data_IF_289288135399
#
_entry.id   IF_289288135399
#
_cell.length_a   1.000
_cell.length_b   1.000
_cell.length_c   1.000
_cell.angle_alpha   90.00
_cell.angle_beta   90.00
_cell.angle_gamma   90.00
#
_symmetry.space_group_name_H-M   'P 1'
#
loop_
_entity.id
_entity.type
_entity.pdbx_description
1 polymer ?
#
# COMPACT_ATOMS: atom_id res chain seq x y z
N UNK A 1 -21.09 -15.37 -16.28
CA UNK A 1 -21.87 -16.13 -16.43
C UNK A 1 -22.69 -16.04 -17.73
N UNK A 2 -21.89 -15.39 -18.28
CA UNK A 2 -22.39 -14.47 -20.04
C UNK A 2 -21.66 -14.84 -21.45
N UNK A 3 -20.45 -15.32 -20.29
CA UNK A 3 -19.56 -15.22 -21.89
C UNK A 3 -19.15 -16.92 -22.62
N UNK A 4 -20.10 -17.84 -21.95
CA UNK A 4 -20.62 -19.25 -22.59
C UNK A 4 -20.98 -19.23 -23.25
N UNK A 5 -21.90 -18.47 -23.98
CA UNK A 5 -23.23 -19.13 -25.22
C UNK A 5 -22.99 -18.34 -26.70
N UNK A 6 -21.60 -17.02 -26.33
CA UNK A 6 -21.55 -16.29 -27.87
C UNK A 6 -19.96 -17.11 -28.35
N UNK A 7 -19.82 -18.71 -28.35
CA UNK A 7 -18.69 -19.23 -28.87
C UNK A 7 -19.12 -19.82 -30.42
N UNK A 8 -20.67 -19.65 -30.74
CA UNK A 8 -20.90 -20.69 -31.57
C UNK A 8 -21.66 -19.94 -33.12
N UNK A 9 -21.47 -18.86 -33.05
CA UNK A 9 -21.66 -17.99 -34.38
C UNK A 9 -20.56 -16.80 -34.45
N UNK A 10 -19.21 -16.84 -34.16
CA UNK A 10 -18.58 -15.46 -34.67
C UNK A 10 -17.48 -16.05 -35.32
N UNK A 11 -16.67 -15.91 -37.05
CA UNK A 11 -15.86 -16.33 -37.14
C UNK A 11 -14.60 -15.97 -36.75
N UNK A 12 -13.56 -16.82 -37.05
CA UNK A 12 -12.30 -16.68 -35.99
C UNK A 12 -11.70 -15.08 -36.48
N UNK A 13 -11.85 -14.75 -37.41
CA UNK A 13 -10.96 -13.40 -37.81
C UNK A 13 -11.78 -12.47 -37.13
N UNK A 14 -13.05 -12.04 -36.67
CA UNK A 14 -13.64 -11.56 -35.79
C UNK A 14 -13.09 -11.67 -34.12
N UNK A 15 -12.66 -12.93 -33.45
CA UNK A 15 -12.43 -13.05 -32.76
C UNK A 15 -10.96 -12.76 -32.20
N UNK A 16 -10.46 -13.21 -33.50
CA UNK A 16 -8.61 -12.40 -33.37
C UNK A 16 -8.51 -10.77 -33.18
N UNK A 17 -9.38 -10.36 -33.76
CA UNK A 17 -9.39 -8.55 -33.61
C UNK A 17 -9.92 -8.36 -32.15
N UNK A 18 -11.26 -9.25 -31.98
CA UNK A 18 -11.80 -8.63 -30.62
C UNK A 18 -10.91 -8.64 -29.56
N UNK A 19 -9.84 -9.90 -29.86
CA UNK A 19 -9.10 -10.62 -28.71
C UNK A 19 -7.81 -9.60 -29.13
N UNK A 20 -7.32 -9.01 -29.84
CA UNK A 20 -6.48 -8.20 -30.37
C UNK A 20 -6.79 -6.61 -30.14
N UNK A 21 -7.94 -6.35 -29.93
CA UNK A 21 -8.50 -5.03 -29.91
C UNK A 21 -8.47 -4.91 -27.72
N UNK A 22 -8.95 -6.19 -27.74
CA UNK A 22 -8.75 -6.35 -26.04
C UNK A 22 -7.18 -5.78 -25.14
N UNK A 23 -6.34 -7.01 -26.23
CA UNK A 23 -4.84 -7.00 -25.71
C UNK A 23 -4.47 -5.19 -25.93
N UNK A 24 -5.31 -4.73 -26.94
CA UNK A 24 -4.47 -3.22 -27.31
C UNK A 24 -4.89 -2.62 -26.28
N UNK A 25 -6.63 -2.55 -26.22
CA UNK A 25 -7.12 -1.42 -24.89
C UNK A 25 -6.47 -2.30 -23.60
N UNK A 26 -6.17 -3.12 -23.29
CA UNK A 26 -4.82 -3.62 -21.93
C UNK A 26 -3.60 -2.92 -22.22
N UNK A 27 -2.77 -2.79 -22.95
CA UNK A 27 -1.46 -1.60 -23.76
C UNK A 27 -1.68 -0.57 -23.38
N UNK A 28 -3.15 0.13 -24.16
CA UNK A 28 -3.00 1.64 -24.08
C UNK A 28 -3.66 2.29 -23.29
N UNK A 29 -4.05 1.79 -21.93
CA UNK A 29 -4.53 1.78 -20.31
C UNK A 29 -3.44 2.04 -19.80
N UNK A 30 -2.48 1.43 -20.68
CA UNK A 30 -0.68 1.62 -19.54
C UNK A 30 -0.16 3.03 -20.38
N UNK A 31 -0.04 3.80 -20.87
CA UNK A 31 0.38 5.25 -21.48
C UNK A 31 -0.16 6.26 -20.95
N UNK A 32 -0.66 6.16 -19.71
CA UNK A 32 -0.82 7.65 -18.94
C UNK A 32 -0.67 7.46 -17.67
N UNK A 33 0.79 8.26 -17.41
CA UNK A 33 1.74 9.22 -16.41
C UNK A 33 0.80 8.98 -15.45
N UNK A 34 0.69 7.30 -14.27
CA UNK A 34 -0.03 7.44 -13.46
C UNK A 34 1.12 7.38 -12.23
N UNK A 35 0.92 7.81 -10.98
CA UNK A 35 1.74 7.63 -10.20
C UNK A 35 1.48 5.97 -9.89
N UNK A 36 2.80 5.81 -9.32
CA UNK A 36 2.84 4.08 -9.08
C UNK A 36 3.55 3.80 -7.83
N UNK A 37 3.10 3.15 -6.95
CA UNK A 37 3.52 2.35 -5.53
C UNK A 37 3.68 1.07 -5.56
N UNK A 38 4.84 0.94 -5.33
CA UNK A 38 5.15 -0.37 -4.52
C UNK A 38 5.36 -1.08 -3.48
N UNK A 39 4.15 -1.71 -2.59
CA UNK A 39 3.60 -2.26 -1.43
C UNK A 39 4.25 -3.45 -1.56
N UNK A 40 5.43 -3.50 -0.05
CA UNK A 40 5.96 -4.35 0.26
C UNK A 40 5.69 -5.17 1.48
N UNK A 41 5.41 -6.32 1.46
CA UNK A 41 4.78 -6.77 2.54
C UNK A 41 5.51 -6.99 3.28
N UNK A 42 5.17 -7.01 4.75
CA UNK A 42 5.84 -7.44 5.99
C UNK A 42 6.14 -9.03 6.21
N UNK A 43 7.81 -8.85 6.34
CA UNK A 43 7.92 -10.15 6.50
C UNK A 43 7.50 -11.33 6.87
N UNK A 44 7.29 -11.14 7.94
CA UNK A 44 5.99 -12.51 8.57
C UNK A 44 5.00 -12.54 7.88
N UNK A 45 4.37 -12.15 7.03
CA UNK A 45 2.98 -12.82 5.92
C UNK A 45 4.29 -13.48 5.09
N UNK A 46 5.68 -13.23 4.18
CA UNK A 46 6.20 -14.04 3.31
C UNK A 46 6.79 -15.62 3.69
N UNK A 47 6.81 -15.54 5.18
CA UNK A 47 7.00 -16.84 6.05
C UNK A 47 6.19 -17.73 5.98
N UNK A 48 5.15 -17.13 5.43
CA UNK A 48 3.48 -18.58 5.98
C UNK A 48 3.59 -19.04 4.84
N UNK A 49 2.91 -20.03 4.99
CA UNK A 49 2.50 -21.26 3.50
C UNK A 49 1.99 -20.37 2.56
N UNK A 50 2.00 -21.10 1.69
CA UNK A 50 1.28 -20.40 0.04
C UNK A 50 0.16 -20.13 -0.10
N UNK A 51 -0.74 -21.23 0.64
CA UNK A 51 -2.21 -20.95 0.98
C UNK A 51 -2.28 -19.25 1.70
N UNK A 52 -1.68 -19.42 2.92
CA UNK A 52 -1.90 -18.56 4.13
C UNK A 52 -1.65 -16.96 3.45
N UNK A 53 -0.29 -17.46 2.86
CA UNK A 53 0.41 -15.82 2.31
C UNK A 53 -0.91 -15.35 0.79
N UNK A 54 -1.11 -16.28 0.12
CA UNK A 54 -2.57 -15.70 -0.71
C UNK A 54 -3.49 -15.05 -0.50
N UNK A 55 -4.34 -15.39 0.90
CA UNK A 55 -5.28 -14.90 1.61
C UNK A 55 -4.94 -13.63 2.39
N UNK A 56 -3.91 -13.70 2.86
CA UNK A 56 -3.45 -12.32 3.64
C UNK A 56 -2.92 -11.74 2.34
N UNK A 57 -2.62 -11.55 1.31
CA UNK A 57 -2.30 -10.67 0.21
C UNK A 57 -3.60 -10.02 -0.51
N UNK A 58 -4.62 -11.04 -0.53
CA UNK A 58 -5.57 -10.66 -0.61
C UNK A 58 -6.61 -9.28 0.19
N UNK A 59 -6.43 -9.92 1.23
CA UNK A 59 -7.15 -9.30 2.56
C UNK A 59 -6.06 -7.87 2.37
N UNK A 60 -5.48 -7.97 2.19
CA UNK A 60 -4.58 -6.86 2.27
C UNK A 60 -4.82 -5.55 1.23
N UNK A 61 -5.01 -6.24 -0.15
CA UNK A 61 -5.30 -5.49 -1.53
C UNK A 61 -6.80 -5.17 -1.01
N UNK A 62 -7.48 -5.89 -0.31
CA UNK A 62 -9.00 -5.40 -0.26
C UNK A 62 -8.69 -3.90 0.84
N UNK A 63 -7.98 -4.33 1.68
CA UNK A 63 -8.02 -2.76 3.01
C UNK A 63 -7.34 -1.69 2.17
N UNK A 64 -6.34 -1.81 1.17
CA UNK A 64 -5.49 -1.10 0.43
C UNK A 64 -6.89 -0.25 -0.16
N UNK A 65 -7.70 -1.00 -0.66
CA UNK A 65 -8.25 -0.54 -1.86
C UNK A 65 -9.69 0.61 -1.02
N UNK A 66 -10.10 -0.46 -0.10
CA UNK A 66 -11.07 0.33 1.01
C UNK A 66 -10.46 1.82 1.62
N UNK A 67 -9.02 1.83 2.38
CA UNK A 67 -8.85 3.09 2.57
C UNK A 67 -8.57 4.10 1.44
N UNK A 68 -7.85 3.64 0.32
CA UNK A 68 -7.61 4.64 -0.98
C UNK A 68 -8.89 5.10 -1.57
N UNK A 69 -10.10 4.64 -1.69
CA UNK A 69 -11.27 4.40 -2.00
C UNK A 69 -11.42 6.34 -2.18
N UNK A 70 -11.44 6.63 -1.01
CA UNK A 70 -11.77 8.09 -0.88
C UNK A 70 -11.14 9.37 -0.88
N UNK A 71 -9.41 8.78 -1.68
CA UNK A 71 -8.79 9.86 -2.23
C UNK A 71 -8.56 9.65 -4.37
N UNK A 72 -9.11 8.46 -4.62
CA UNK A 72 -9.27 8.04 -5.99
C UNK A 72 -10.60 7.54 -6.41
N UNK A 73 -10.72 7.02 -6.97
CA UNK A 73 -12.44 5.76 -7.44
C UNK A 73 -11.36 5.56 -8.56
N UNK A 74 -10.89 5.53 -8.99
CA UNK A 74 -10.29 5.33 -10.70
C UNK A 74 -8.84 4.46 -10.29
N UNK A 75 -8.47 4.41 -8.96
CA UNK A 75 -7.09 3.61 -8.64
C UNK A 75 -7.26 2.11 -8.73
N UNK A 76 -6.46 1.90 -9.23
CA UNK A 76 -5.76 0.48 -9.70
C UNK A 76 -5.27 -0.19 -8.36
N UNK A 77 -5.22 -1.54 -7.92
CA UNK A 77 -4.42 -2.21 -6.75
C UNK A 77 -4.39 -3.27 -7.46
N UNK A 78 -3.10 -3.82 -7.99
CA UNK A 78 -2.86 -4.98 -8.37
C UNK A 78 -1.82 -5.52 -7.97
N UNK A 79 -2.09 -7.19 -7.47
CA UNK A 79 -1.76 -8.05 -6.90
C UNK A 79 -0.81 -8.95 -7.88
N UNK A 80 0.61 -8.99 -7.03
CA UNK A 80 1.44 -9.71 -7.74
C UNK A 80 2.06 -10.78 -6.30
N UNK A 81 2.73 -11.53 -6.83
CA UNK A 81 3.26 -13.07 -6.08
C UNK A 81 4.28 -12.52 -4.73
N UNK A 82 5.21 -11.31 -5.11
CA UNK A 82 5.86 -10.93 -3.69
C UNK A 82 5.25 -8.95 -3.13
N UNK A 83 4.59 -8.74 -4.33
CA UNK A 83 4.28 -7.13 -4.02
C UNK A 83 2.55 -6.87 -3.98
N UNK A 84 2.47 -5.78 -3.90
CA UNK A 84 0.74 -5.31 -4.40
C UNK A 84 1.29 -3.72 -4.76
N UNK A 85 1.12 -3.78 -5.84
CA UNK A 85 1.10 -1.82 -7.19
C UNK A 85 -0.40 -1.79 -6.69
N UNK A 86 -0.16 -0.27 -6.39
CA UNK A 86 -0.80 1.07 -6.47
C UNK A 86 -0.94 1.81 -7.29
N UNK A 87 -1.72 1.84 -8.84
CA UNK A 87 -1.79 2.68 -9.90
C UNK A 87 -2.71 4.13 -9.57
N UNK A 88 -2.79 4.80 -9.45
CA UNK A 88 -3.36 6.22 -9.22
C UNK A 88 -3.02 7.24 -10.41
N UNK A 89 -4.20 8.20 -10.76
CA UNK A 89 -3.84 9.25 -11.79
C UNK A 89 -3.97 10.60 -11.29
N UNK A 90 -4.29 10.97 -10.02
CA UNK A 90 -4.08 12.14 -9.76
C UNK A 90 -3.11 12.63 -8.87
N UNK A 91 -2.40 13.35 -9.52
CA UNK A 91 -0.86 13.59 -8.66
C UNK A 91 -1.08 14.72 -7.41
N UNK A 92 -2.51 15.33 -7.49
CA UNK A 92 -2.44 16.10 -6.28
C UNK A 92 -2.56 15.34 -4.93
N UNK A 93 -3.48 13.94 -5.09
CA UNK A 93 -3.42 13.42 -3.92
C UNK A 93 -2.52 12.86 -3.70
N UNK A 94 -1.11 12.71 -4.23
CA UNK A 94 -0.10 11.80 -4.23
C UNK A 94 0.97 11.52 -2.61
N UNK A 95 0.60 12.77 -1.84
CA UNK A 95 0.88 12.94 -0.62
C UNK A 95 0.06 12.16 0.50
N UNK A 96 -1.40 12.62 -0.03
CA UNK A 96 -2.50 11.81 0.86
C UNK A 96 -2.35 10.34 0.90
N UNK A 97 -2.10 9.75 -0.50
CA UNK A 97 -2.09 8.48 -0.50
C UNK A 97 -0.74 7.74 0.12
N UNK A 98 0.07 8.27 -0.05
CA UNK A 98 1.22 7.60 0.38
C UNK A 98 1.20 7.95 2.37
N UNK A 99 0.92 8.90 2.22
CA UNK A 99 0.12 9.02 4.20
C UNK A 99 -0.28 8.02 4.62
N UNK A 100 -1.61 7.73 3.82
CA UNK A 100 -2.41 6.77 4.20
C UNK A 100 -1.99 5.27 4.55
N UNK A 101 -1.23 4.95 2.90
CA UNK A 101 -0.79 3.54 2.70
C UNK A 101 0.30 3.71 4.15
N UNK A 102 1.09 4.21 4.15
CA UNK A 102 1.96 4.35 5.83
C UNK A 102 1.37 3.28 7.06
N UNK A 103 0.15 3.67 6.65
CA UNK A 103 -1.25 3.88 8.55
C UNK A 103 -1.88 2.27 7.94
N UNK A 104 -1.79 0.99 7.22
CA UNK A 104 -2.03 0.04 6.63
C UNK A 104 -1.20 -0.81 7.17
N UNK A 105 -2.02 -1.76 8.48
CA UNK A 105 -1.50 -2.88 8.85
C UNK A 105 -0.97 -3.70 7.65
N UNK A 106 0.02 -4.40 7.72
CA UNK A 106 0.59 -5.56 6.86
C UNK A 106 1.25 -5.02 5.78
N UNK A 107 1.78 -3.98 5.92
CA UNK A 107 2.55 -2.96 4.77
C UNK A 107 4.11 -2.48 5.47
N UNK A 108 5.11 -3.03 5.08
CA UNK A 108 6.71 -3.39 5.66
C UNK A 108 7.18 -2.07 4.95
N UNK A 109 7.18 -1.43 4.19
CA UNK A 109 7.75 -0.45 3.30
C UNK A 109 6.75 0.00 1.82
N UNK A 110 6.39 1.55 1.74
CA UNK A 110 6.21 1.54 0.07
C UNK A 110 7.43 2.01 -0.40
N UNK A 111 7.30 1.89 -1.79
CA UNK A 111 8.35 2.45 -3.07
C UNK A 111 7.32 2.98 -3.69
N UNK A 112 7.74 4.57 -3.41
CA UNK A 112 7.31 5.42 -4.59
C UNK A 112 7.76 5.46 -5.92
N UNK A 113 7.10 5.19 -6.99
CA UNK A 113 8.13 4.59 -8.31
C UNK A 113 7.59 5.66 -9.57
N UNK A 114 8.69 5.88 -10.78
CA UNK A 114 8.56 6.35 -11.64
C UNK A 114 8.59 5.01 -12.68
N UNK A 115 7.39 5.06 -13.44
CA UNK A 115 6.96 3.66 -14.41
C UNK A 115 7.64 4.09 -16.06
N UNK A 116 8.77 4.20 -16.54
CA UNK A 116 9.32 4.57 -17.80
C UNK A 116 9.67 3.17 -18.59
N UNK A 117 9.47 3.32 -19.83
CA UNK A 117 10.10 2.44 -21.29
C UNK A 117 11.40 2.91 -21.23
N UNK A 118 11.95 1.59 -21.25
CA UNK A 118 13.55 1.88 -21.79
C UNK A 118 14.07 1.29 -22.77
N UNK A 119 15.05 1.67 -23.96
CA UNK A 119 15.46 1.08 -25.44
C UNK A 119 16.89 0.52 -25.00
N UNK A 120 17.53 1.21 -24.21
CA UNK A 120 19.41 0.23 -23.86
C UNK A 120 19.90 0.80 -22.57
N UNK A 121 20.97 0.41 -21.86
CA UNK A 121 21.61 0.47 -21.26
C UNK A 121 21.94 2.30 -21.07
N UNK A 122 21.77 2.69 -21.94
CA UNK A 122 22.56 4.03 -22.05
C UNK A 122 21.35 4.94 -21.81
N UNK A 123 19.78 5.17 -22.11
CA UNK A 123 18.75 5.24 -21.83
C UNK A 123 18.04 5.32 -20.34
N UNK A 124 18.48 4.06 -19.78
CA UNK A 124 18.34 4.02 -18.31
C UNK A 124 19.49 4.94 -17.92
N UNK A 125 20.47 5.10 -17.89
CA UNK A 125 21.70 5.77 -17.22
C UNK A 125 21.44 7.54 -17.33
N UNK A 126 20.50 7.76 -18.24
CA UNK A 126 20.32 8.69 -18.72
C UNK A 126 19.03 9.39 -18.47
N UNK A 127 18.21 8.63 -17.74
CA UNK A 127 16.97 8.69 -16.64
C UNK A 127 17.54 8.66 -15.51
N UNK A 128 18.04 7.88 -14.87
CA UNK A 128 18.72 7.87 -13.61
C UNK A 128 19.15 9.17 -13.38
N UNK A 129 20.43 9.87 -14.44
CA UNK A 129 20.89 11.17 -14.33
C UNK A 129 19.95 12.14 -13.87
N UNK A 130 18.74 12.52 -14.67
CA UNK A 130 17.55 13.50 -14.47
C UNK A 130 16.96 12.89 -13.07
N UNK A 131 16.23 11.73 -12.43
CA UNK A 131 16.30 11.58 -11.23
C UNK A 131 16.88 11.87 -9.94
N UNK A 132 18.31 11.21 -10.14
CA UNK A 132 18.81 11.64 -8.80
C UNK A 132 20.44 12.31 -8.83
N UNK A 133 20.42 13.29 -9.65
CA UNK A 133 21.67 14.45 -9.79
C UNK A 133 21.67 15.07 -8.67
N UNK A 134 20.51 15.85 -7.84
CA UNK A 134 20.43 16.54 -6.99
C UNK A 134 20.49 15.50 -5.67
N UNK A 135 19.82 14.60 -5.64
CA UNK A 135 20.33 13.94 -4.36
C UNK A 135 21.77 13.72 -4.28
N UNK A 136 22.66 12.78 -5.64
CA UNK A 136 23.70 12.75 -5.48
C UNK A 136 24.77 13.53 -5.20
N UNK A 137 24.80 14.94 -5.26
CA UNK A 137 25.81 16.09 -5.53
C UNK A 137 26.32 16.36 -4.00
N UNK A 138 27.83 15.84 -4.16
CA UNK A 138 28.50 16.10 -2.49
C UNK A 138 28.56 14.90 -1.95
N UNK A 139 27.42 13.64 -2.49
CA UNK A 139 27.54 12.58 -1.51
C UNK A 139 28.15 11.31 -2.05
N UNK A 140 28.61 10.13 -1.38
CA UNK A 140 28.71 9.21 -1.70
C UNK A 140 27.99 8.36 -2.37
N UNK A 141 28.01 7.40 -2.77
CA UNK A 141 26.66 6.32 -3.47
C UNK A 141 27.38 5.00 -4.06
N UNK A 142 25.98 4.47 -4.07
CA UNK A 142 26.33 3.16 -5.07
C UNK A 142 24.95 2.99 -5.85
N UNK A 143 24.94 2.25 -7.23
CA UNK A 143 23.82 1.64 -7.71
C UNK A 143 23.25 0.24 -7.12
N UNK A 144 22.33 -0.12 -7.09
CA UNK A 144 21.51 -1.43 -7.07
C UNK A 144 20.51 -1.50 -7.92
N UNK A 145 20.72 -2.66 -8.89
CA UNK A 145 19.60 -3.19 -9.91
C UNK A 145 19.18 -4.51 -9.84
N UNK A 146 18.07 -4.53 -10.00
CA UNK A 146 17.24 -5.84 -9.74
C UNK A 146 16.35 -5.93 -11.02
N UNK A 147 16.85 -7.20 -11.50
CA UNK A 147 16.38 -7.58 -13.14
C UNK A 147 15.21 -8.66 -13.01
N UNK A 148 14.02 -8.22 -13.43
CA UNK A 148 13.32 -9.34 -13.96
C UNK A 148 13.08 -9.42 -15.17
N UNK A 149 13.25 -10.20 -15.71
CA UNK A 149 12.82 -10.50 -17.30
C UNK A 149 13.80 -11.43 -18.06
N UNK A 150 13.60 -11.35 -19.48
CA UNK A 150 14.95 -11.48 -20.35
C UNK A 150 15.89 -10.44 -20.90
N UNK A 151 16.85 -10.46 -20.46
CA UNK A 151 18.02 -9.14 -21.49
C UNK A 151 18.95 -9.31 -21.77
N UNK A 152 19.91 -8.67 -22.47
CA UNK A 152 21.11 -9.30 -22.66
C UNK A 152 22.45 -8.83 -22.01
N UNK A 153 22.05 -8.08 -20.97
CA UNK A 153 22.92 -7.23 -19.88
C UNK A 153 22.22 -8.26 -18.35
N UNK A 154 23.40 -7.97 -17.94
CA UNK A 154 23.50 -8.37 -15.91
C UNK A 154 22.71 -7.24 -15.71
N UNK A 155 22.24 -7.54 -14.05
CA UNK A 155 21.97 -6.60 -13.11
C UNK A 155 23.76 -6.03 -12.74
N UNK A 156 24.54 -6.68 -13.02
CA UNK A 156 25.76 -5.94 -12.50
C UNK A 156 26.40 -4.92 -13.67
N UNK A 157 26.40 -5.25 -15.07
CA UNK A 157 26.61 -4.35 -16.23
C UNK A 157 25.50 -2.87 -15.93
N UNK A 158 24.66 -3.31 -15.53
CA UNK A 158 23.63 -1.73 -15.45
C UNK A 158 24.15 -0.80 -14.60
N UNK A 159 24.92 -1.68 -13.13
CA UNK A 159 25.20 -0.68 -11.96
C UNK A 159 26.38 -0.57 -12.03
N UNK A 160 27.35 -1.00 -13.42
CA UNK A 160 28.86 -0.58 -13.66
C UNK A 160 28.39 0.54 -14.72
N UNK A 161 27.59 -0.06 -15.42
CA UNK A 161 27.34 1.22 -16.61
C UNK A 161 26.67 2.59 -16.29
N UNK A 162 25.75 2.55 -15.11
CA UNK A 162 24.87 3.83 -14.82
C UNK A 162 25.88 4.32 -14.13
N UNK A 163 26.11 3.72 -12.87
CA UNK A 163 27.21 4.18 -12.20
C UNK A 163 28.27 4.87 -12.00
N UNK A 164 29.37 4.77 -13.46
CA UNK A 164 30.07 5.16 -14.11
C UNK A 164 29.79 6.24 -14.61
N UNK A 165 28.74 6.15 -15.34
CA UNK A 165 28.02 7.51 -16.21
C UNK A 165 28.02 8.20 -15.04
N UNK A 166 26.76 8.38 -13.66
CA UNK A 166 26.48 9.08 -12.69
C UNK A 166 28.24 9.84 -12.06
N UNK A 167 28.64 8.87 -11.82
CA UNK A 167 30.17 9.35 -11.73
C UNK A 167 31.07 10.32 -12.53
N UNK A 168 30.51 10.30 -13.77
CA UNK A 168 31.29 11.08 -14.68
C UNK A 168 30.65 11.87 -15.01
N UNK A 169 29.62 12.16 -14.64
CA UNK A 169 28.82 13.49 -14.88
C UNK A 169 28.07 14.59 -13.85
N UNK A 170 28.43 13.73 -12.75
CA UNK A 170 28.10 14.49 -11.35
C UNK A 170 29.51 14.83 -10.43
N UNK A 171 30.17 15.44 -10.77
CA UNK A 171 31.89 16.38 -10.35
C UNK A 171 32.08 15.82 -8.76
N UNK A 172 30.64 15.98 -7.43
CA UNK A 172 31.03 16.15 -6.69
C UNK A 172 30.66 14.80 -6.13
N UNK A 173 29.89 14.12 -6.88
CA UNK A 173 29.51 12.64 -6.54
C UNK A 173 30.87 11.35 -6.61
N UNK A 174 30.66 10.63 -5.78
CA UNK A 174 31.75 9.58 -5.57
C UNK A 174 31.06 8.07 -5.47
N UNK A 175 31.76 7.06 -6.37
CA UNK A 175 30.94 5.66 -5.68
C UNK A 175 32.01 5.28 -4.54
N UNK A 176 31.05 4.56 -3.55
CA UNK A 176 31.35 3.93 -2.56
C UNK A 176 30.40 2.72 -2.19
N UNK A 177 31.03 1.66 -2.53
CA UNK A 177 29.84 0.29 -2.86
C UNK A 177 29.85 -0.09 -1.10
N UNK A 178 30.34 0.18 0.14
CA UNK A 178 30.23 0.02 1.19
C UNK A 178 29.87 1.20 2.04
N UNK A 179 28.42 1.05 2.88
CA UNK A 179 27.95 2.01 3.34
C UNK A 179 28.13 3.29 3.01
N UNK A 180 27.32 4.09 1.67
CA UNK A 180 27.51 4.96 1.27
C UNK A 180 25.98 5.74 1.77
N UNK A 181 26.43 7.06 1.41
CA UNK A 181 25.19 8.07 1.76
C UNK A 181 23.96 7.94 0.77
N UNK A 182 23.87 7.60 0.16
CA UNK A 182 22.86 7.34 -1.26
C UNK A 182 22.85 5.95 -2.20
N UNK A 183 21.82 5.30 -1.84
CA UNK A 183 21.53 4.52 -2.87
C UNK A 183 20.93 4.15 -3.77
N UNK A 184 21.11 4.13 -5.04
CA UNK A 184 20.55 4.26 -6.33
C UNK A 184 19.58 2.97 -6.27
N UNK A 185 18.87 3.17 -6.37
CA UNK A 185 17.97 1.55 -6.61
C UNK A 185 17.25 1.56 -8.19
N UNK A 186 17.53 0.80 -8.71
CA UNK A 186 16.68 0.46 -10.15
C UNK A 186 15.87 -0.90 -10.35
N UNK A 187 14.95 -1.25 -10.49
CA UNK A 187 14.36 -1.85 -10.95
C UNK A 187 14.32 -2.54 -12.43
N UNK A 188 14.63 -2.93 -13.54
CA UNK A 188 14.19 -3.46 -14.34
C UNK A 188 13.02 -4.57 -14.78
N UNK A 189 12.27 -4.57 -15.32
CA UNK A 189 11.43 -5.27 -15.12
C UNK A 189 10.74 -5.74 -16.86
N UNK A 190 11.07 -6.50 -17.69
CA UNK A 190 10.85 -6.44 -19.20
C UNK A 190 11.54 -4.91 -19.86
N UNK A 191 10.44 -4.79 -20.51
CA UNK A 191 11.26 -3.53 -21.16
C UNK A 191 10.93 -2.11 -20.84
N UNK A 192 10.14 -2.37 -19.11
CA UNK A 192 9.85 -0.82 -18.14
C UNK A 192 11.11 -1.19 -17.17
N UNK A 193 11.67 0.18 -17.28
CA UNK A 193 12.55 0.62 -15.87
C UNK A 193 11.44 1.66 -14.32
N UNK A 194 11.80 0.97 -13.68
CA UNK A 194 11.19 1.69 -12.54
C UNK A 194 12.51 2.26 -11.55
N UNK A 195 12.13 3.28 -11.68
CA UNK A 195 13.44 4.61 -11.19
C UNK A 195 12.62 4.80 -9.89
N UNK A 196 13.37 4.56 -8.01
CA UNK A 196 12.57 4.32 -6.82
C UNK A 196 12.79 5.81 -6.33
N UNK A 197 11.81 6.84 -6.30
CA UNK A 197 11.48 7.95 -5.95
C UNK A 197 12.10 8.30 -4.50
N UNK A 198 11.09 7.12 -3.86
CA UNK A 198 11.43 7.30 -2.08
C UNK A 198 10.91 5.94 -1.61
N UNK A 199 11.54 5.89 -0.46
CA UNK A 199 11.17 4.15 0.31
C UNK A 199 10.32 4.93 2.15
N UNK A 200 9.14 4.62 1.97
CA UNK A 200 8.57 5.07 3.24
C UNK A 200 7.83 4.35 4.24
N UNK A 201 8.33 3.79 5.34
CA UNK A 201 8.02 2.52 5.94
C UNK A 201 6.44 2.53 6.57
N UNK A 202 6.31 1.70 6.29
CA UNK A 202 4.66 1.30 6.68
C UNK A 202 4.70 1.01 8.17
N UNK A 203 3.36 0.71 9.29
CA UNK A 203 3.59 0.48 9.94
C UNK A 203 3.74 -1.37 10.43
N UNK A 204 3.71 -1.94 9.25
CA UNK A 204 3.75 -3.70 9.68
C UNK A 204 2.94 -4.10 9.69
N UNK A 205 3.33 -5.54 10.61
CA UNK A 205 2.01 -6.30 11.00
C UNK A 205 1.30 -7.07 10.32
N UNK A 206 -0.31 -7.64 10.84
CA UNK A 206 -0.71 -8.28 9.45
C UNK A 206 -1.96 -7.36 8.92
N UNK A 207 -2.65 -7.86 7.73
CA UNK A 207 -3.92 -6.85 7.38
C UNK A 207 -4.89 -7.36 8.50
N UNK A 208 -5.87 -6.37 8.67
CA UNK A 208 -6.75 -6.27 9.12
C UNK A 208 -7.87 -7.30 8.62
N UNK A 209 -8.49 -8.42 9.23
CA UNK A 209 -9.48 -9.18 9.43
C UNK A 209 -8.71 -10.81 8.91
N UNK A 210 -7.40 -10.43 9.11
CA UNK A 210 -6.65 -12.59 9.00
C UNK A 210 -6.36 -12.87 10.28
N UNK A 211 -6.57 -12.43 11.30
CA UNK A 211 -7.88 -12.54 12.79
C UNK A 211 -9.05 -12.02 12.76
N UNK A 212 -9.20 -12.90 14.42
CA UNK A 212 -10.35 -12.78 14.23
C UNK A 212 -11.02 -11.43 15.29
N UNK A 213 -12.21 -11.40 15.63
CA UNK A 213 -12.69 -9.86 15.73
C UNK A 213 -12.31 -10.07 17.47
N UNK A 214 -12.30 -8.89 17.92
CA UNK A 214 -11.51 -8.40 19.56
C UNK A 214 -12.67 -7.38 20.32
N UNK A 215 -13.11 -7.44 21.32
CA UNK A 215 -13.59 -6.73 22.04
C UNK A 215 -12.82 -5.44 22.78
N UNK A 216 -12.16 -4.67 22.16
CA UNK A 216 -11.38 -3.48 23.04
C UNK A 216 -11.97 -2.65 24.02
N UNK A 217 -12.03 -3.15 25.66
CA UNK A 217 -12.57 -2.03 26.66
C UNK A 217 -11.60 -0.37 26.70
N UNK A 218 -12.20 0.05 26.02
CA UNK A 218 -11.74 1.14 26.43
C UNK A 218 -12.07 2.43 26.94
N UNK A 219 -11.47 2.86 27.95
CA UNK A 219 -12.04 3.61 29.19
C UNK A 219 -11.17 5.36 28.93
N UNK A 220 -10.72 5.37 27.53
CA UNK A 220 -10.58 7.16 27.49
C UNK A 220 -9.39 7.42 27.82
N UNK A 221 -8.50 6.48 28.55
CA UNK A 221 -6.95 6.89 29.23
C UNK A 221 -6.33 6.08 27.69
N UNK A 222 -4.63 6.35 28.16
CA UNK A 222 -4.10 6.14 26.86
C UNK A 222 -3.75 4.61 26.59
N UNK A 223 -3.81 3.89 27.86
CA UNK A 223 -3.31 2.43 27.73
C UNK A 223 -4.36 1.62 27.13
N UNK A 224 -5.69 2.17 27.24
CA UNK A 224 -6.40 1.25 26.07
C UNK A 224 -6.64 1.77 25.10
N UNK A 225 -6.28 2.70 24.26
CA UNK A 225 -6.08 3.19 23.07
C UNK A 225 -4.82 2.82 22.50
N UNK A 226 -3.70 2.80 23.31
CA UNK A 226 -2.65 2.01 22.55
C UNK A 226 -2.90 0.90 22.67
N UNK A 227 -3.62 -0.51 23.10
CA UNK A 227 -3.73 -1.53 23.46
C UNK A 227 -4.51 -1.89 22.27
N UNK A 228 -5.69 -0.92 21.74
CA UNK A 228 -6.29 -1.57 20.88
C UNK A 228 -5.72 -1.32 19.54
N UNK A 229 -4.64 -0.30 19.46
CA UNK A 229 -3.46 0.01 18.23
C UNK A 229 -3.02 -1.18 18.09
N UNK A 230 -2.17 -1.74 18.90
CA UNK A 230 -1.76 -3.22 18.95
C UNK A 230 -2.37 -3.97 18.47
N UNK A 231 -3.37 -4.74 18.66
CA UNK A 231 -4.25 -5.61 18.40
C UNK A 231 -4.59 -5.41 16.90
N UNK A 232 -4.89 -3.77 16.38
CA UNK A 232 -5.05 -3.53 14.93
C UNK A 232 -3.92 -4.00 14.18
N UNK A 233 -2.54 -3.94 14.60
CA UNK A 233 -1.39 -4.06 13.83
C UNK A 233 -1.14 -5.36 13.94
N UNK A 234 -1.80 -6.43 14.73
CA UNK A 234 -1.62 -7.93 14.33
C UNK A 234 -2.59 -8.61 13.47
N UNK A 235 -3.35 -7.10 12.98
CA UNK A 235 -4.42 -8.07 12.26
C UNK A 235 -6.18 -8.27 12.23
N UNK A 236 -5.91 -8.09 13.99
CA UNK A 236 -7.57 -8.55 14.37
C UNK A 236 -8.67 -7.41 14.26
N UNK A 237 -9.78 -7.29 13.77
CA UNK A 237 -10.84 -6.42 14.08
C UNK A 237 -11.18 -6.01 15.29
N UNK A 238 -11.08 -4.54 15.79
CA UNK A 238 -11.05 -4.17 16.80
C UNK A 238 -12.38 -3.47 16.91
N UNK A 239 -13.08 -4.03 17.83
CA UNK A 239 -14.33 -3.52 17.88
C UNK A 239 -14.60 -2.69 19.93
N UNK A 240 -15.37 -2.00 19.96
CA UNK A 240 -14.47 -1.37 21.59
C UNK A 240 -16.14 -1.11 22.43
N UNK A 241 -15.95 -1.42 23.72
CA UNK A 241 -16.52 -1.22 24.36
C UNK A 241 -16.35 -0.63 25.80
N UNK A 242 -17.15 0.27 25.75
CA UNK A 242 -17.00 1.23 26.94
C UNK A 242 -18.16 1.61 27.95
N UNK A 243 -17.81 1.47 28.86
CA UNK A 243 -18.27 1.41 30.08
C UNK A 243 -18.81 3.18 30.60
N UNK A 244 -19.78 3.98 30.32
CA UNK A 244 -19.60 5.42 31.25
C UNK A 244 -20.08 5.51 32.57
N UNK A 245 -19.10 5.67 33.36
CA UNK A 245 -18.61 5.97 34.84
C UNK A 245 -18.71 7.55 35.10
N UNK A 246 -18.37 8.57 33.56
CA UNK A 246 -17.55 9.56 34.30
C UNK A 246 -18.56 10.67 33.38
N UNK A 247 -19.72 10.30 33.32
CA UNK A 247 -20.65 11.20 32.64
C UNK A 247 -20.49 11.99 30.94
N UNK A 248 -21.30 12.63 30.38
CA UNK A 248 -21.26 12.81 28.97
C UNK A 248 -19.81 13.26 28.44
N UNK A 249 -19.13 14.31 29.23
CA UNK A 249 -17.86 14.93 28.79
C UNK A 249 -16.83 13.84 28.61
N UNK A 250 -16.99 12.45 29.55
CA UNK A 250 -16.70 10.98 29.42
C UNK A 250 -16.44 10.66 28.08
N UNK A 251 -17.88 10.69 27.92
CA UNK A 251 -18.15 9.48 26.65
C UNK A 251 -17.91 10.63 25.63
N UNK A 252 -18.15 11.65 25.31
CA UNK A 252 -17.85 12.27 24.16
C UNK A 252 -16.13 12.05 23.76
N UNK A 253 -15.32 12.14 24.69
CA UNK A 253 -13.80 12.20 24.90
C UNK A 253 -13.60 10.72 24.40
N UNK A 254 -13.77 9.83 24.92
CA UNK A 254 -13.89 8.22 24.45
C UNK A 254 -14.71 7.88 23.47
N UNK A 255 -15.23 8.72 22.60
CA UNK A 255 -15.61 8.71 21.35
C UNK A 255 -14.95 8.87 20.62
N UNK A 256 -14.46 9.88 20.35
CA UNK A 256 -13.46 10.48 19.50
C UNK A 256 -12.07 10.08 19.95
N UNK A 257 -11.49 9.52 20.91
CA UNK A 257 -10.38 8.54 20.85
C UNK A 257 -10.56 7.51 20.00
N UNK A 258 -11.64 6.65 20.34
CA UNK A 258 -11.75 5.59 19.33
C UNK A 258 -12.62 5.80 18.02
N UNK A 259 -12.85 6.40 17.57
CA UNK A 259 -12.93 7.44 15.96
C UNK A 259 -11.68 7.67 15.60
N UNK A 260 -10.73 8.21 16.23
CA UNK A 260 -9.49 8.13 15.52
C UNK A 260 -8.80 7.53 15.49
N UNK A 261 -8.63 7.02 16.52
CA UNK A 261 -7.93 4.96 16.25
C UNK A 261 -8.39 4.18 14.71
N UNK A 262 -9.50 4.23 15.05
CA UNK A 262 -10.37 3.51 13.61
C UNK A 262 -10.64 4.32 12.26
N UNK A 263 -10.21 5.39 12.28
CA UNK A 263 -10.38 6.18 11.37
C UNK A 263 -8.42 6.15 10.95
N UNK A 264 -7.60 6.18 11.65
CA UNK A 264 -6.43 6.16 11.48
C UNK A 264 -5.81 5.00 10.60
N UNK A 265 -6.07 3.63 11.37
CA UNK A 265 -5.17 2.61 11.48
C UNK A 265 -6.15 1.46 11.34
N UNK A 266 -7.92 1.53 10.98
CA UNK A 266 -8.60 0.80 10.96
C UNK A 266 -9.83 0.69 9.88
N UNK A 267 -9.76 2.20 9.59
CA UNK A 267 -10.54 2.05 8.06
C UNK A 267 -11.34 1.51 7.31
N UNK A 268 -10.16 1.04 7.19
CA UNK A 268 -10.07 -0.16 6.04
C UNK A 268 -11.48 -1.54 6.05
N UNK A 269 -12.03 -1.42 7.39
CA UNK A 269 -12.88 -2.25 7.94
C UNK A 269 -13.74 -1.64 8.90
N UNK A 270 -15.28 -1.85 8.96
CA UNK A 270 -16.17 -1.99 9.91
C UNK A 270 -16.16 -1.88 11.10
N UNK A 271 -15.88 -0.75 12.01
CA UNK A 271 -16.41 -0.99 13.75
C UNK A 271 -17.35 -0.69 14.39
N UNK A 272 -17.70 -1.30 15.95
CA UNK A 272 -18.64 -0.77 16.05
C UNK A 272 -18.04 -0.41 17.67
N UNK A 273 -18.86 0.36 17.62
CA UNK A 273 -18.46 1.05 19.56
C UNK A 273 -19.94 1.09 20.21
N UNK A 274 -20.07 0.00 21.52
CA UNK A 274 -20.85 -0.35 22.36
C UNK A 274 -20.26 0.85 23.59
N UNK A 275 -21.54 1.66 24.18
CA UNK A 275 -21.92 2.31 25.19
C UNK A 275 -22.31 2.08 26.30
N UNK A 276 -22.15 1.35 27.35
CA UNK A 276 -22.37 0.84 28.07
C UNK A 276 -23.34 2.16 29.45
N UNK A 277 -24.21 2.62 29.48
CA UNK A 277 -24.31 3.11 30.65
C UNK A 277 -25.21 2.32 32.04
N UNK A 278 -24.33 2.28 33.08
CA UNK A 278 -24.45 2.41 34.40
C UNK A 278 -25.44 2.77 35.33
N UNK A 279 -26.90 2.27 35.58
CA UNK A 279 -27.94 2.79 36.11
C UNK A 279 -27.26 3.24 37.68
N UNK A 280 -26.86 4.07 38.18
CA UNK A 280 -26.27 4.51 39.71
C UNK A 280 -27.25 3.70 40.66
N UNK A 281 -28.17 4.21 40.36
CA UNK A 281 -29.67 4.01 41.45
C UNK A 281 -30.04 2.06 41.74
N UNK A 282 -29.61 1.16 40.46
CA UNK A 282 -29.64 -0.20 40.65
C UNK A 282 -29.32 -1.05 41.23
N UNK A 283 -27.25 -0.87 40.82
CA UNK A 283 -26.61 -1.56 40.93
C UNK A 283 -26.14 -2.75 39.90
N UNK A 284 -27.47 -2.42 38.60
CA UNK A 284 -27.69 -3.05 37.02
C UNK A 284 -27.38 -2.01 36.18
N UNK A 285 -26.40 -2.80 35.34
CA UNK A 285 -26.22 -1.72 33.97
C UNK A 285 -27.66 -1.71 33.23
N UNK A 286 -28.00 -0.59 32.97
CA UNK A 286 -28.82 -0.79 32.00
C UNK A 286 -28.91 -1.06 30.51
N UNK A 287 -30.09 -1.75 30.13
CA UNK A 287 -29.99 -1.92 28.70
C UNK A 287 -29.94 -0.65 27.25
N UNK A 288 -30.06 0.59 27.72
CA UNK A 288 -29.59 1.63 27.29
C UNK A 288 -28.09 1.76 26.30
N UNK A 289 -27.91 0.65 25.74
CA UNK A 289 -26.45 0.65 25.30
C UNK A 289 -27.10 1.01 23.71
N UNK A 290 -25.76 2.52 23.47
CA UNK A 290 -26.15 2.87 22.44
C UNK A 290 -25.05 2.73 21.44
N UNK A 291 -24.91 2.13 20.16
CA UNK A 291 -24.69 1.28 19.17
C UNK A 291 -23.67 2.41 18.51
N UNK A 292 -22.51 2.83 17.98
CA UNK A 292 -22.67 3.66 17.07
C UNK A 292 -21.58 2.53 16.07
N UNK A 293 -22.13 2.43 14.74
CA UNK A 293 -21.46 1.70 13.80
C UNK A 293 -20.51 3.25 12.99
N UNK A 294 -19.11 2.80 12.97
CA UNK A 294 -18.17 3.56 11.80
C UNK A 294 -18.56 2.26 10.97
N UNK A 295 -18.75 2.10 9.76
CA UNK A 295 -18.33 1.44 8.33
C UNK A 295 -17.82 2.02 7.38
N UNK A 296 -17.24 1.56 6.42
CA UNK A 296 -17.15 2.30 5.05
C UNK A 296 -18.56 3.17 4.77
N UNK A 297 -18.32 4.30 4.24
CA UNK A 297 -19.31 4.72 3.56
C UNK A 297 -19.60 4.57 2.20
N UNK A 298 -20.03 3.44 2.31
CA UNK A 298 -21.17 2.95 1.13
C UNK A 298 -22.02 4.09 1.21
N UNK A 299 -22.00 4.82 0.50
CA UNK A 299 -23.32 5.21 -0.60
C UNK A 299 -24.48 4.24 -0.97
N UNK A 300 -25.40 3.96 -0.37
CA UNK A 300 -26.63 3.21 -0.79
C UNK A 300 -26.35 1.66 -0.50
#
# INVERSE_FOLDING_TARGET
MLVVYFRAWMQPQVWAAVFFLYKSLKACQRTIAAMKFIIKLFPEITIKSQSVRLRFIKILTGNIRNVLKHYDETLAVVRHWDNIEVRAKDENQRLAIRDALTRIPGIHHILEVEDVPFTDMHDIFEKALVQYRDQLEGKTFCVRVKRRGKHDFSSIDVERYVGGGLNQHIESARVKLTNPDVTVHLEVEDDRLLLIKGRYEGIGGFPIGTQEDVLSLISGGFDSGVSSYMLMRRGCRVHYCFFNLGGAAHEIGVRQVAHYLWNRFGSSTACVLSLLISNRSSGKFSRKSTTVRWALSSNV
#
